data_IF_191389996902
#
_entry.id   IF_191389996902
#
_cell.length_a   1.000
_cell.length_b   1.000
_cell.length_c   1.000
_cell.angle_alpha   90.00
_cell.angle_beta   90.00
_cell.angle_gamma   90.00
#
_symmetry.space_group_name_H-M   'P 1'
#
loop_
_entity.id
_entity.type
_entity.pdbx_description
1 polymer ?
#
# COMPACT_ATOMS: atom_id res chain seq x y z
N UNK A 1 -3.71 -1.60 -12.38
CA UNK A 1 -3.52 -1.16 -11.46
C UNK A 1 -2.43 -2.63 -10.67
N UNK A 2 -1.07 -2.19 -10.30
CA UNK A 2 -0.17 -3.25 -9.45
C UNK A 2 -0.33 -3.10 -8.34
N UNK A 3 -0.05 -3.57 -7.04
CA UNK A 3 -0.37 -3.57 -6.03
C UNK A 3 1.12 -4.10 -5.20
N UNK A 4 1.80 -2.61 -4.67
CA UNK A 4 3.01 -3.27 -3.80
C UNK A 4 3.17 -3.34 -2.89
N UNK A 5 3.85 -4.18 -2.29
CA UNK A 5 4.18 -4.20 -0.79
C UNK A 5 5.54 -3.64 -0.40
N UNK A 6 6.02 -2.94 0.27
CA UNK A 6 7.40 -2.35 1.16
C UNK A 6 7.30 -2.37 2.39
N UNK A 7 8.48 -3.48 3.25
CA UNK A 7 8.57 -3.36 4.19
C UNK A 7 9.19 -2.70 5.33
N UNK A 8 10.64 -2.36 4.71
CA UNK A 8 11.23 -1.12 5.00
C UNK A 8 11.65 -0.05 4.54
N UNK A 9 11.78 0.97 5.48
CA UNK A 9 11.85 0.83 6.48
C UNK A 9 10.37 1.15 7.05
N UNK A 10 9.75 1.28 6.68
CA UNK A 10 8.13 1.39 6.97
C UNK A 10 7.01 0.91 6.49
N UNK A 11 6.43 -0.06 7.12
CA UNK A 11 5.39 -1.22 5.83
C UNK A 11 4.49 -0.24 5.30
N UNK A 12 4.60 -0.52 3.77
CA UNK A 12 3.39 0.37 3.02
C UNK A 12 2.60 -0.49 1.86
N UNK A 13 1.59 -0.29 1.61
CA UNK A 13 1.13 -1.21 0.45
C UNK A 13 -0.04 -0.22 -0.51
N UNK A 14 0.80 -0.63 -1.64
CA UNK A 14 0.48 1.28 -2.71
C UNK A 14 -0.06 0.25 -3.64
N UNK A 15 -1.15 0.79 -4.77
CA UNK A 15 -1.66 0.75 -5.85
C UNK A 15 -0.63 1.99 -6.76
N UNK A 16 0.00 1.01 -7.77
CA UNK A 16 1.01 1.55 -8.65
C UNK A 16 0.56 1.16 -10.26
N UNK A 17 1.23 1.67 -11.10
CA UNK A 17 1.61 1.32 -12.50
C UNK A 17 2.46 0.18 -12.68
N UNK A 18 3.90 0.47 -11.89
CA UNK A 18 4.91 0.06 -12.17
C UNK A 18 5.81 0.06 -10.47
N UNK A 19 6.87 -1.04 -10.92
CA UNK A 19 7.17 -0.95 -8.99
C UNK A 19 8.00 0.81 -9.16
N UNK A 20 8.27 1.10 -10.26
CA UNK A 20 9.14 2.88 -9.37
C UNK A 20 7.98 4.19 -9.59
N UNK A 21 6.85 4.02 -9.78
CA UNK A 21 5.67 4.75 -9.75
C UNK A 21 5.58 4.80 -7.89
N UNK A 22 6.28 3.12 -7.63
CA UNK A 22 5.16 2.76 -6.52
C UNK A 22 6.14 3.31 -5.18
N UNK A 23 7.72 3.24 -5.86
CA UNK A 23 8.98 3.68 -4.98
C UNK A 23 8.93 5.05 -5.12
N UNK A 24 8.76 5.96 -6.12
CA UNK A 24 8.50 7.33 -5.96
C UNK A 24 7.21 7.52 -5.01
N UNK A 25 6.31 7.38 -5.15
CA UNK A 25 5.23 7.70 -3.69
C UNK A 25 5.87 7.55 -2.75
N UNK A 26 6.36 6.19 -2.30
CA UNK A 26 6.63 5.97 -0.52
C UNK A 26 7.35 6.84 -0.49
N UNK A 27 8.60 7.53 -1.46
CA UNK A 27 9.67 8.63 -0.80
C UNK A 27 9.04 9.58 -0.58
N UNK A 28 7.97 9.67 -1.51
CA UNK A 28 7.34 11.67 -1.35
C UNK A 28 6.39 11.20 0.17
N UNK A 29 5.86 9.84 0.09
CA UNK A 29 4.61 10.37 1.17
C UNK A 29 4.96 9.41 2.56
N UNK A 30 5.97 8.51 2.18
CA UNK A 30 6.25 8.29 3.60
C UNK A 30 7.16 8.23 4.47
N UNK A 31 8.66 7.68 3.57
CA UNK A 31 9.55 8.08 4.59
C UNK A 31 11.01 8.19 2.95
N UNK A 32 11.90 8.78 3.79
CA UNK A 32 12.85 8.93 2.38
C UNK A 32 14.00 7.29 2.57
N UNK A 33 14.30 7.32 1.45
CA UNK A 33 14.88 6.10 1.17
C UNK A 33 16.14 6.24 -0.23
N UNK A 34 16.78 5.13 -0.41
CA UNK A 34 17.38 5.20 -1.36
C UNK A 34 16.61 4.11 -2.33
N UNK A 35 17.12 4.71 -3.75
CA UNK A 35 15.87 3.34 -4.86
C UNK A 35 16.72 2.11 -4.84
N UNK A 36 17.52 2.02 -4.49
CA UNK A 36 18.56 0.95 -4.63
C UNK A 36 17.55 -0.01 -3.35
N UNK A 37 17.59 0.75 -2.27
CA UNK A 37 17.03 -0.02 -1.18
C UNK A 37 15.79 -0.60 -1.53
N UNK A 38 15.25 0.16 -1.82
CA UNK A 38 13.58 0.02 -1.62
C UNK A 38 13.49 -0.61 -2.76
N UNK A 39 14.21 -0.62 -3.85
CA UNK A 39 13.86 -1.63 -5.20
C UNK A 39 13.87 -2.85 -4.47
N UNK A 40 15.03 -3.46 -3.83
CA UNK A 40 14.86 -4.74 -2.97
C UNK A 40 13.84 -5.37 -2.08
N UNK A 41 13.61 -4.17 -1.50
CA UNK A 41 12.17 -4.50 -0.32
C UNK A 41 10.83 -4.58 -1.13
N UNK A 42 10.91 -4.72 -2.22
CA UNK A 42 9.49 -4.16 -3.08
C UNK A 42 9.16 -5.87 -3.31
N UNK A 43 7.87 -5.71 -2.88
CA UNK A 43 7.22 -7.05 -3.81
C UNK A 43 5.63 -6.60 -4.00
N UNK A 44 5.76 -7.33 -5.17
CA UNK A 44 4.28 -7.08 -6.21
C UNK A 44 3.93 -8.01 -5.23
N UNK A 45 2.10 -8.04 -5.10
CA UNK A 45 1.18 -8.79 -4.80
C UNK A 45 0.18 -8.83 -5.51
N UNK A 46 -0.76 -10.39 -5.36
CA UNK A 46 -1.97 -9.97 -6.32
C UNK A 46 -3.02 -8.87 -5.76
N UNK A 47 -3.88 -8.30 -6.73
CA UNK A 47 -5.32 -7.72 -6.37
C UNK A 47 -5.84 -8.43 -5.18
N UNK A 48 -6.19 -9.54 -5.23
CA UNK A 48 -7.42 -10.08 -4.15
C UNK A 48 -6.24 -10.18 -2.80
N UNK A 49 -5.24 -10.24 -2.97
CA UNK A 49 -4.41 -10.31 -1.77
C UNK A 49 -4.29 -8.85 -0.78
N UNK A 50 -4.21 -7.83 -1.99
CA UNK A 50 -3.81 -6.51 -1.34
C UNK A 50 -5.22 -6.29 -0.62
N UNK A 51 -6.32 -6.15 -1.42
CA UNK A 51 -7.64 -6.06 -1.06
C UNK A 51 -8.15 -7.01 0.18
N UNK A 52 -7.55 -7.87 0.73
CA UNK A 52 -7.61 -8.98 2.01
C UNK A 52 -6.79 -7.95 3.02
N UNK A 53 -5.94 -7.50 2.67
CA UNK A 53 -4.81 -6.79 3.85
C UNK A 53 -5.53 -5.82 4.33
N UNK A 54 -6.05 -4.70 3.22
CA UNK A 54 -6.69 -3.88 3.05
C UNK A 54 -7.85 -3.65 4.09
N UNK A 55 -9.08 -4.71 3.67
CA UNK A 55 -10.32 -4.80 4.56
C UNK A 55 -9.99 -5.58 5.88
N UNK A 56 -9.08 -6.21 6.10
CA UNK A 56 -8.78 -6.64 7.69
C UNK A 56 -8.03 -5.59 8.34
N UNK A 57 -7.73 -4.71 7.73
CA UNK A 57 -7.07 -3.14 8.62
C UNK A 57 -8.13 -2.47 8.94
N UNK A 58 -8.76 -2.41 7.98
CA UNK A 58 -10.30 -1.70 8.62
C UNK A 58 -11.53 -2.23 9.26
N UNK A 59 -11.56 -3.75 9.90
CA UNK A 59 -12.41 -4.00 10.16
C UNK A 59 -12.97 -3.69 11.06
N UNK A 60 -12.23 -3.17 11.88
CA UNK A 60 -12.64 -2.36 13.25
C UNK A 60 -13.41 -0.96 12.61
N UNK A 61 -13.41 -0.42 11.98
CA UNK A 61 -14.19 0.83 11.50
C UNK A 61 -15.51 0.88 10.92
N UNK A 62 -16.28 -0.69 11.03
CA UNK A 62 -17.43 -0.94 10.93
C UNK A 62 -17.96 -0.27 9.43
N UNK A 63 -17.12 -0.20 8.54
CA UNK A 63 -17.37 0.10 7.44
C UNK A 63 -18.20 -1.17 6.24
N UNK A 64 -19.40 -0.46 5.28
CA UNK A 64 -19.80 -0.99 4.28
C UNK A 64 -19.07 -1.80 3.39
N UNK A 65 -18.95 -3.26 3.41
CA UNK A 65 -18.51 -3.98 1.89
C UNK A 65 -18.30 -2.24 0.90
N UNK A 66 -19.07 -1.69 0.20
CA UNK A 66 -19.27 -1.26 -0.64
C UNK A 66 -18.35 0.25 -0.32
N UNK A 67 -18.17 0.58 0.84
CA UNK A 67 -17.08 1.82 1.19
C UNK A 67 -15.89 1.37 1.40
N UNK A 68 -15.85 -0.11 1.81
CA UNK A 68 -14.20 -1.04 1.66
C UNK A 68 -13.65 -1.09 0.08
N UNK A 69 -15.26 -0.98 -0.65
CA UNK A 69 -14.31 -1.24 -2.25
C UNK A 69 -13.84 -0.24 -2.51
N UNK A 70 -14.79 0.78 -2.49
CA UNK A 70 -14.50 2.44 -3.10
C UNK A 70 -13.46 2.60 -2.45
N UNK A 71 -13.05 2.84 -0.97
CA UNK A 71 -12.00 3.23 -0.68
C UNK A 71 -10.83 2.62 -1.15
N UNK A 72 -10.69 1.13 -1.57
CA UNK A 72 -9.78 0.35 -1.89
C UNK A 72 -9.12 1.03 -3.40
N UNK A 73 -10.01 1.17 -4.14
CA UNK A 73 -10.27 1.83 -5.35
C UNK A 73 -9.44 2.92 -6.17
N UNK A 74 -9.75 3.94 -5.03
CA UNK A 74 -9.31 5.45 -5.00
C UNK A 74 -8.01 5.76 -4.24
N UNK A 75 -7.41 4.71 -2.99
CA UNK A 75 -6.49 5.08 -2.19
C UNK A 75 -5.29 5.26 -2.83
N UNK A 76 -4.61 6.23 -2.63
CA UNK A 76 -3.09 6.69 -3.21
C UNK A 76 -2.32 5.49 -2.57
N UNK A 77 -2.40 5.58 -1.41
CA UNK A 77 -1.89 4.46 -0.32
C UNK A 77 -2.80 3.82 0.15
N UNK A 78 -2.69 2.15 0.26
CA UNK A 78 -3.42 1.44 1.18
C UNK A 78 -3.44 1.48 2.34
N UNK A 79 -2.29 0.96 2.80
CA UNK A 79 -1.91 0.80 4.35
C UNK A 79 -0.54 1.44 4.80
N UNK A 80 -0.07 1.95 5.79
CA UNK A 80 1.27 2.43 6.28
C UNK A 80 1.63 2.07 7.46
N UNK A 81 2.16 1.91 8.03
CA UNK A 81 3.11 0.92 9.22
C UNK A 81 2.54 2.23 10.36
N UNK A 82 2.33 1.79 11.37
CA UNK A 82 2.31 2.96 12.61
C UNK A 82 1.67 4.37 12.43
N UNK A 83 1.05 4.40 11.46
CA UNK A 83 0.20 5.28 11.43
C UNK A 83 -1.51 4.49 11.33
N UNK A 84 -1.52 3.42 10.78
CA UNK A 84 -2.23 2.97 10.77
C UNK A 84 -3.47 3.32 10.63
N UNK A 85 -3.96 4.37 9.82
CA UNK A 85 -5.21 5.18 9.50
C UNK A 85 -5.40 5.46 11.06
#
# INVERSE_FOLDING_TARGET
MRYYEIRDPYYALIPAKCKDDAISLYVEEIADGEYEELKTNIKQIAEIEAFIKFANALKDEFKTIGKTIDEFYHAHILLIDGSLR
#
